data_IF_282430933905
#
_entry.id   IF_282430933905
#
_cell.length_a   1.000
_cell.length_b   1.000
_cell.length_c   1.000
_cell.angle_alpha   90.00
_cell.angle_beta   90.00
_cell.angle_gamma   90.00
#
_symmetry.space_group_name_H-M   'P 1'
#
loop_
_entity.id
_entity.type
_entity.pdbx_description
1 polymer ?
#
# COMPACT_ATOMS: atom_id res chain seq x y z
N UNK A 1 57.18 7.12 -11.45
CA UNK A 1 57.11 6.60 -9.74
C UNK A 1 55.61 6.24 -9.58
N UNK A 2 55.21 4.85 -10.31
CA UNK A 2 54.25 4.00 -9.74
C UNK A 2 54.10 2.95 -9.28
N UNK A 3 53.10 2.81 -7.61
CA UNK A 3 53.21 1.81 -7.29
C UNK A 3 52.08 1.44 -7.28
N UNK A 4 51.24 -0.02 -8.22
CA UNK A 4 50.17 -1.00 -7.96
C UNK A 4 50.65 -2.06 -6.78
N UNK A 5 49.33 -2.18 -6.38
CA UNK A 5 49.49 -3.37 -5.31
C UNK A 5 48.70 -4.59 -5.54
N UNK A 6 49.28 -5.35 -6.29
CA UNK A 6 48.42 -6.64 -6.78
C UNK A 6 48.89 -7.99 -5.19
N UNK A 7 47.28 -8.21 -5.55
CA UNK A 7 46.69 -9.57 -4.40
C UNK A 7 47.39 -10.74 -5.15
N UNK A 8 48.07 -11.39 -4.43
CA UNK A 8 48.68 -12.80 -4.03
C UNK A 8 48.09 -14.00 -3.70
N UNK A 9 47.11 -14.42 -4.46
CA UNK A 9 46.55 -16.08 -4.30
C UNK A 9 47.81 -17.07 -3.64
N UNK A 10 47.28 -17.48 -2.64
CA UNK A 10 48.41 -18.73 -2.59
C UNK A 10 47.41 -20.43 -1.73
N UNK A 11 47.46 -20.98 -3.07
CA UNK A 11 47.08 -22.57 -2.85
C UNK A 11 48.06 -23.18 -1.98
N UNK A 12 47.94 -24.20 -1.34
CA UNK A 12 48.44 -24.91 -0.46
C UNK A 12 48.17 -27.03 -0.35
N UNK A 13 48.60 -27.72 -0.70
CA UNK A 13 48.15 -29.25 -0.68
C UNK A 13 49.52 -29.32 -0.03
N UNK A 14 49.57 -30.85 0.63
CA UNK A 14 50.53 -31.39 0.28
C UNK A 14 50.37 -32.30 1.94
N UNK A 15 50.25 -33.66 1.96
CA UNK A 15 50.20 -34.76 2.86
C UNK A 15 51.86 -34.94 3.22
N UNK A 16 52.26 -36.30 3.66
CA UNK A 16 51.57 -37.23 4.70
C UNK A 16 52.81 -38.04 5.71
N UNK A 17 53.17 -37.90 6.71
CA UNK A 17 53.89 -39.91 7.16
C UNK A 17 53.57 -39.61 8.76
N UNK A 18 52.96 -41.27 8.92
CA UNK A 18 52.91 -41.24 10.27
C UNK A 18 54.39 -42.17 11.20
N UNK A 19 54.50 -43.07 12.11
CA UNK A 19 53.52 -43.53 13.17
C UNK A 19 53.95 -43.52 14.31
N UNK A 20 52.73 -44.16 15.75
CA UNK A 20 53.46 -45.28 16.59
C UNK A 20 51.96 -44.80 18.00
N UNK A 21 51.39 -45.84 18.35
CA UNK A 21 50.53 -46.48 19.44
C UNK A 21 49.30 -46.14 19.44
N UNK A 22 48.81 -46.92 19.50
CA UNK A 22 47.69 -48.30 20.51
C UNK A 22 47.46 -47.47 21.58
N UNK A 23 46.19 -47.49 22.12
CA UNK A 23 44.57 -48.64 21.91
C UNK A 23 43.73 -47.60 22.88
N UNK A 24 42.53 -48.38 22.92
CA UNK A 24 41.01 -47.96 23.37
C UNK A 24 39.79 -47.16 22.73
N UNK A 25 39.00 -46.94 23.32
CA UNK A 25 37.80 -47.87 23.18
C UNK A 25 36.74 -46.42 22.29
N UNK A 26 35.70 -46.49 21.32
CA UNK A 26 34.98 -45.92 20.63
C UNK A 26 33.82 -45.46 21.10
N UNK A 27 34.05 -43.75 21.27
CA UNK A 27 32.45 -42.83 21.91
C UNK A 27 32.15 -41.70 20.82
N UNK A 28 32.30 -41.62 19.52
CA UNK A 28 32.19 -40.63 18.61
C UNK A 28 31.22 -40.10 18.52
N UNK A 29 31.06 -38.87 18.97
CA UNK A 29 29.63 -37.48 19.01
C UNK A 29 29.91 -37.66 17.21
N UNK A 30 28.73 -37.84 17.21
CA UNK A 30 28.20 -37.58 15.94
C UNK A 30 27.80 -36.14 15.64
N UNK A 31 28.52 -35.48 14.60
CA UNK A 31 28.10 -34.03 14.00
C UNK A 31 26.98 -33.85 13.35
N UNK A 32 26.05 -32.62 13.54
CA UNK A 32 24.83 -32.80 13.46
C UNK A 32 24.72 -32.79 11.81
N UNK A 33 23.89 -33.44 11.16
CA UNK A 33 23.87 -33.22 9.86
C UNK A 33 23.25 -32.40 9.15
N UNK A 34 23.20 -31.64 7.70
CA UNK A 34 23.20 -30.92 7.19
C UNK A 34 21.48 -31.01 6.92
N UNK A 35 20.74 -29.99 7.26
CA UNK A 35 18.89 -29.82 7.07
C UNK A 35 19.01 -29.68 5.17
N UNK A 36 18.27 -30.25 4.86
CA UNK A 36 18.17 -30.15 3.32
C UNK A 36 17.39 -28.61 3.00
N UNK A 37 18.53 -27.57 2.35
CA UNK A 37 18.33 -26.06 2.21
C UNK A 37 16.97 -26.87 0.35
N UNK A 38 15.89 -26.16 1.13
CA UNK A 38 14.74 -26.07 -0.17
C UNK A 38 15.33 -25.31 -1.40
N UNK A 39 15.31 -25.96 -2.14
CA UNK A 39 15.53 -26.42 -3.46
C UNK A 39 15.51 -24.40 -3.63
N UNK A 40 15.99 -24.00 -4.17
CA UNK A 40 16.18 -22.55 -5.08
C UNK A 40 16.94 -22.45 -5.96
N UNK A 41 16.17 -23.45 -6.63
CA UNK A 41 16.66 -23.92 -8.11
C UNK A 41 16.22 -22.66 -8.96
N UNK A 42 16.43 -22.06 -9.55
CA UNK A 42 15.66 -20.81 -10.94
C UNK A 42 15.09 -21.59 -12.10
N UNK A 43 13.74 -21.86 -11.52
CA UNK A 43 12.90 -22.42 -12.89
C UNK A 43 13.57 -21.57 -14.14
N UNK A 44 13.88 -21.68 -15.02
CA UNK A 44 14.44 -20.76 -15.85
C UNK A 44 13.37 -21.65 -16.88
N UNK A 45 12.29 -20.77 -17.69
CA UNK A 45 11.37 -21.32 -18.75
C UNK A 45 11.91 -20.21 -19.79
N UNK A 46 11.14 -20.99 -20.94
CA UNK A 46 11.59 -20.48 -22.15
C UNK A 46 10.48 -20.53 -23.30
N UNK A 47 10.06 -19.44 -24.15
CA UNK A 47 9.70 -19.09 -24.36
C UNK A 47 9.81 -19.07 -25.97
N UNK A 48 9.78 -19.13 -27.34
CA UNK A 48 9.74 -19.51 -28.60
C UNK A 48 8.75 -18.11 -29.19
N UNK A 49 9.94 -16.77 -28.80
CA UNK A 49 9.37 -15.64 -29.61
C UNK A 49 9.30 -15.72 -31.43
N UNK A 50 8.17 -14.99 -32.19
CA UNK A 50 8.17 -15.60 -33.26
C UNK A 50 9.55 -15.20 -34.23
N UNK A 51 10.31 -14.70 -33.66
CA UNK A 51 11.82 -13.78 -34.24
C UNK A 51 12.72 -14.93 -33.76
N UNK A 52 12.81 -16.21 -33.77
CA UNK A 52 13.92 -16.77 -32.80
C UNK A 52 14.71 -16.75 -32.18
N UNK A 53 14.29 -15.65 -31.28
CA UNK A 53 15.03 -15.66 -30.00
C UNK A 53 14.27 -16.01 -28.98
N UNK A 54 15.59 -16.71 -27.96
CA UNK A 54 14.47 -18.06 -27.22
C UNK A 54 15.26 -16.65 -25.69
N UNK A 55 14.06 -16.35 -25.13
CA UNK A 55 13.88 -15.30 -23.93
C UNK A 55 13.63 -16.24 -22.96
N UNK A 56 14.73 -16.65 -22.07
CA UNK A 56 14.80 -16.97 -20.85
C UNK A 56 14.16 -16.25 -19.74
N UNK A 57 12.99 -16.88 -19.18
CA UNK A 57 12.08 -15.72 -18.39
C UNK A 57 11.91 -17.01 -16.83
N UNK A 58 12.31 -16.01 -15.36
CA UNK A 58 11.74 -17.14 -14.69
C UNK A 58 9.88 -17.38 -14.84
N UNK A 59 9.40 -18.08 -14.49
CA UNK A 59 8.10 -18.17 -14.26
C UNK A 59 7.63 -17.57 -13.02
N UNK A 60 8.10 -17.35 -12.09
CA UNK A 60 7.35 -16.56 -11.33
C UNK A 60 7.46 -14.90 -11.61
N UNK A 61 8.68 -14.61 -12.35
CA UNK A 61 8.21 -12.95 -13.64
C UNK A 61 7.26 -12.81 -13.95
N UNK A 62 6.93 -13.68 -14.68
CA UNK A 62 5.51 -13.96 -15.36
C UNK A 62 4.20 -13.82 -13.94
N UNK A 63 4.27 -13.98 -13.34
CA UNK A 63 2.89 -13.94 -12.42
C UNK A 63 2.93 -12.84 -11.68
N UNK A 64 3.96 -12.75 -10.95
CA UNK A 64 4.18 -11.16 -9.94
C UNK A 64 4.21 -10.24 -11.35
N UNK A 65 4.37 -10.16 -12.56
CA UNK A 65 3.74 -9.10 -14.40
C UNK A 65 2.56 -9.23 -14.07
N UNK A 66 1.71 -10.28 -13.99
CA UNK A 66 0.17 -10.47 -14.39
C UNK A 66 -0.70 -9.98 -13.17
N UNK A 67 -0.17 -9.92 -11.83
CA UNK A 67 -0.33 -10.13 -10.32
C UNK A 67 -0.33 -8.49 -10.45
N UNK A 68 1.00 -7.81 -11.05
CA UNK A 68 1.36 -6.37 -11.16
C UNK A 68 0.08 -5.64 -12.06
N UNK A 69 -0.06 -6.04 -13.74
CA UNK A 69 -0.76 -5.65 -14.39
C UNK A 69 -2.48 -5.49 -13.74
N UNK A 70 -2.73 -6.32 -12.62
CA UNK A 70 -4.50 -5.72 -12.53
C UNK A 70 -4.33 -5.12 -11.08
N UNK A 71 -3.56 -4.37 -10.71
CA UNK A 71 -3.88 -3.39 -9.71
C UNK A 71 -3.16 -1.96 -10.38
N UNK A 72 -3.99 -1.04 -9.79
CA UNK A 72 -3.84 0.33 -10.34
C UNK A 72 -2.22 0.61 -10.52
N UNK A 73 -2.15 1.67 -11.05
CA UNK A 73 -0.59 2.49 -11.43
C UNK A 73 -0.02 2.90 -9.99
N UNK A 74 -0.91 3.73 -9.58
CA UNK A 74 -0.78 4.31 -8.62
C UNK A 74 -1.81 3.34 -7.51
N UNK A 75 -0.62 3.57 -5.61
CA UNK A 75 -1.52 2.94 -4.80
C UNK A 75 -2.73 4.30 -4.28
N UNK A 76 -3.35 4.08 -3.13
CA UNK A 76 -4.35 4.75 -2.30
C UNK A 76 -3.08 6.28 -1.42
N UNK A 77 -2.00 5.56 -0.69
CA UNK A 77 -1.10 6.64 -0.46
C UNK A 77 -0.63 7.52 -1.38
N UNK A 78 -0.10 7.35 -2.63
CA UNK A 78 0.48 8.17 -3.73
C UNK A 78 -0.52 9.00 -4.35
N UNK A 79 -2.02 8.59 -4.46
CA UNK A 79 -3.38 9.63 -5.10
C UNK A 79 -3.25 10.76 -3.70
N UNK A 80 -3.39 10.15 -2.13
CA UNK A 80 -3.39 11.38 -1.38
C UNK A 80 -1.70 12.16 -1.27
N UNK A 81 -0.87 11.57 -1.56
CA UNK A 81 0.04 12.20 -1.67
C UNK A 81 -0.05 13.05 -2.55
N UNK A 82 -0.56 12.97 -3.76
CA UNK A 82 -0.64 14.11 -5.19
C UNK A 82 -1.39 15.24 -5.02
N UNK A 83 -2.77 14.55 -4.13
CA UNK A 83 -3.36 15.64 -3.75
C UNK A 83 -2.93 16.81 -2.94
N UNK A 84 -1.98 16.19 -2.21
CA UNK A 84 -1.30 17.55 -0.98
C UNK A 84 0.02 18.03 -1.16
N UNK A 85 0.56 17.41 -3.12
CA UNK A 85 1.27 18.39 -3.76
C UNK A 85 1.09 19.61 -4.49
N UNK A 86 2.46 20.51 -4.12
CA UNK A 86 2.03 21.50 -5.45
C UNK A 86 3.02 21.30 -6.65
N UNK A 87 2.04 21.73 -7.45
CA UNK A 87 2.36 21.19 -8.86
C UNK A 87 4.02 22.14 -8.93
N UNK A 88 4.29 22.67 -9.25
CA UNK A 88 5.82 23.76 -9.30
C UNK A 88 6.64 23.52 -8.36
N UNK A 89 6.45 22.86 -7.02
CA UNK A 89 7.02 23.64 -5.61
C UNK A 89 7.72 21.63 -5.67
N UNK A 90 6.57 20.89 -5.77
CA UNK A 90 7.35 19.28 -5.54
C UNK A 90 7.55 18.80 -4.30
N UNK A 91 6.90 20.07 -3.27
CA UNK A 91 6.68 19.61 -1.75
C UNK A 91 5.47 19.82 -1.01
N UNK A 92 4.88 19.32 -0.57
CA UNK A 92 3.69 19.24 0.21
C UNK A 92 2.76 20.98 0.70
N UNK A 93 1.83 21.14 0.36
CA UNK A 93 1.17 21.72 0.97
C UNK A 93 1.56 22.55 2.86
N UNK A 94 1.61 20.83 3.08
CA UNK A 94 1.13 20.97 4.48
C UNK A 94 1.57 19.46 4.75
N UNK A 95 2.64 18.59 5.68
CA UNK A 95 2.64 17.96 6.27
C UNK A 95 2.04 17.76 7.71
N UNK A 96 1.41 17.19 8.25
CA UNK A 96 0.89 16.82 9.21
C UNK A 96 0.59 15.82 9.63
N UNK A 97 0.11 15.31 11.17
CA UNK A 97 0.03 13.95 11.87
C UNK A 97 -1.26 13.16 11.17
N UNK A 98 -2.31 14.25 10.58
CA UNK A 98 -3.41 13.93 9.93
C UNK A 98 -3.24 13.35 8.66
N UNK A 99 -2.55 13.72 7.88
CA UNK A 99 -1.96 13.03 6.75
C UNK A 99 -1.19 11.86 6.74
N UNK A 100 -0.23 11.50 7.87
CA UNK A 100 0.65 10.73 8.46
C UNK A 100 -0.22 9.85 8.48
N UNK A 101 -1.20 9.99 9.42
CA UNK A 101 -1.94 8.46 9.91
C UNK A 101 -2.71 8.00 8.82
N UNK A 102 -3.32 9.14 8.34
CA UNK A 102 -4.61 8.72 6.53
C UNK A 102 -3.52 7.38 6.40
N UNK A 103 -2.56 7.92 5.86
CA UNK A 103 -1.85 7.20 5.18
C UNK A 103 -1.74 5.90 5.29
N UNK A 104 -1.28 5.73 6.61
CA UNK A 104 -1.48 4.29 7.79
C UNK A 104 -2.63 3.44 7.32
N UNK A 105 -4.05 3.80 7.45
CA UNK A 105 -4.81 3.53 7.12
C UNK A 105 -4.83 3.12 5.40
N UNK A 106 -4.76 3.94 5.01
CA UNK A 106 -4.49 3.75 3.21
C UNK A 106 -3.41 2.39 2.84
N UNK A 107 -2.55 2.34 3.52
CA UNK A 107 -1.78 1.16 3.70
C UNK A 107 -2.85 -0.52 3.83
N UNK A 108 -3.56 -0.10 4.86
CA UNK A 108 -4.21 -1.33 5.32
C UNK A 108 -5.35 -1.18 4.45
N UNK A 109 -6.16 -0.51 3.93
CA UNK A 109 -6.85 -0.50 3.08
C UNK A 109 -6.47 -1.17 1.51
N UNK A 110 -5.20 -1.03 1.21
CA UNK A 110 -4.41 -1.55 -0.43
C UNK A 110 -4.18 -2.65 0.03
N UNK A 111 -4.09 -2.88 1.14
CA UNK A 111 -3.53 -4.34 1.34
C UNK A 111 -4.58 -5.40 1.24
N UNK A 112 -5.60 -5.03 2.02
CA UNK A 112 -7.53 -5.40 1.84
C UNK A 112 -7.67 -5.94 0.34
N UNK A 113 -7.43 -4.57 -0.39
CA UNK A 113 -8.29 -4.35 -2.03
C UNK A 113 -7.14 -5.07 -2.76
N UNK A 114 -6.00 -5.43 -2.22
CA UNK A 114 -4.80 -6.56 -3.07
C UNK A 114 -4.96 -7.78 -2.29
N UNK A 115 -6.18 -8.01 -1.65
CA UNK A 115 -6.27 -9.89 -0.91
C UNK A 115 -5.34 -10.01 0.25
N UNK A 116 -4.35 -9.36 0.25
CA UNK A 116 -3.28 -10.25 1.36
C UNK A 116 -3.77 -9.89 2.71
N UNK A 117 -4.84 -9.25 3.32
CA UNK A 117 -4.96 -9.14 4.70
C UNK A 117 -6.73 -9.37 4.58
N UNK A 118 -7.64 -10.21 5.45
CA UNK A 118 -8.85 -10.23 6.16
C UNK A 118 -9.21 -10.10 7.63
N UNK A 119 -10.50 -9.43 7.36
CA UNK A 119 -10.66 -9.82 9.13
C UNK A 119 -11.07 -11.36 9.40
N UNK A 120 -10.50 -11.62 10.94
CA UNK A 120 -10.24 -12.94 10.86
C UNK A 120 -11.73 -13.72 11.04
N UNK A 121 -11.77 -14.84 10.27
CA UNK A 121 -13.10 -15.39 10.14
C UNK A 121 -13.39 -16.34 12.02
N UNK A 122 -13.73 -15.03 12.48
CA UNK A 122 -14.52 -15.30 13.53
C UNK A 122 -15.77 -14.65 14.06
N UNK A 123 -16.87 -15.28 14.01
CA UNK A 123 -18.52 -14.46 14.17
C UNK A 123 -18.51 -14.06 15.43
N UNK A 124 -17.59 -14.14 16.77
CA UNK A 124 -17.43 -13.25 17.75
C UNK A 124 -17.04 -11.88 17.43
N UNK A 125 -16.21 -11.68 16.78
CA UNK A 125 -15.66 -10.50 16.22
C UNK A 125 -17.05 -9.23 16.27
N UNK A 126 -18.16 -9.53 15.36
CA UNK A 126 -19.30 -8.71 15.61
C UNK A 126 -19.80 -7.98 16.44
N UNK A 127 -18.82 -8.76 17.84
CA UNK A 127 -18.90 -8.60 18.98
C UNK A 127 -18.73 -6.81 19.63
N UNK A 128 -17.44 -6.76 18.41
CA UNK A 128 -16.68 -5.62 18.72
C UNK A 128 -17.12 -4.55 17.21
N UNK A 129 -16.30 -2.73 18.10
CA UNK A 129 -16.54 -2.51 17.22
C UNK A 129 -15.60 -2.42 15.91
N UNK A 130 -15.35 -1.59 14.77
CA UNK A 130 -15.53 -2.10 13.27
C UNK A 130 -13.73 -2.56 13.58
N UNK A 131 -13.31 -0.95 13.92
CA UNK A 131 -11.78 -1.14 14.05
C UNK A 131 -11.24 -1.78 15.16
N UNK A 132 -11.61 -2.33 16.05
CA UNK A 132 -11.36 -2.89 16.96
C UNK A 132 -11.00 -4.55 16.65
N UNK A 133 -12.01 -5.05 15.64
CA UNK A 133 -11.98 -6.24 15.11
C UNK A 133 -10.38 -6.48 14.52
N UNK A 134 -9.75 -7.90 14.72
CA UNK A 134 -8.81 -7.93 14.49
C UNK A 134 -8.78 -8.71 13.36
N UNK A 135 -7.50 -8.01 12.16
CA UNK A 135 -7.21 -8.96 11.21
C UNK A 135 -5.87 -9.77 11.15
N UNK A 136 -5.85 -10.90 9.99
CA UNK A 136 -4.97 -11.90 9.56
C UNK A 136 -4.49 -11.91 8.57
N UNK A 137 -3.11 -12.08 7.85
CA UNK A 137 -2.79 -11.94 6.71
C UNK A 137 -3.31 -13.26 6.04
N UNK A 138 -4.21 -13.47 4.72
CA UNK A 138 -4.71 -14.61 4.13
C UNK A 138 -3.16 -14.62 2.62
N UNK A 139 -2.33 -13.89 2.49
CA UNK A 139 -1.51 -13.83 1.33
C UNK A 139 -0.23 -13.27 1.49
N UNK A 140 1.09 -13.60 1.80
CA UNK A 140 2.16 -12.83 2.34
C UNK A 140 2.73 -12.74 0.85
N UNK A 141 2.41 -12.76 -0.20
CA UNK A 141 3.06 -12.67 -1.59
C UNK A 141 3.39 -11.08 -1.66
N UNK A 142 4.63 -10.69 -2.20
CA UNK A 142 4.73 -9.21 -1.89
C UNK A 142 4.33 -8.73 -3.15
N UNK A 143 3.97 -7.38 -2.85
CA UNK A 143 2.62 -6.36 -3.81
C UNK A 143 4.07 -5.56 -4.17
N UNK A 144 5.60 -5.62 -4.23
CA UNK A 144 6.42 -4.95 -5.04
C UNK A 144 6.27 -3.08 -4.49
N UNK A 145 5.49 -3.03 -3.48
CA UNK A 145 5.49 -1.77 -2.94
C UNK A 145 5.58 -1.76 -1.99
N UNK A 146 7.36 -1.14 -0.97
CA UNK A 146 7.95 -1.11 -0.01
C UNK A 146 7.14 -1.10 1.15
N UNK A 147 6.86 0.10 1.02
CA UNK A 147 5.56 0.33 2.68
C UNK A 147 4.23 -0.74 2.69
N UNK A 148 4.25 -1.34 1.28
CA UNK A 148 3.01 -2.74 1.90
C UNK A 148 3.90 -3.82 2.48
N UNK A 149 5.02 -3.96 1.31
CA UNK A 149 5.44 -5.26 1.53
C UNK A 149 6.27 -5.08 3.53
N UNK A 150 6.94 -4.43 3.82
CA UNK A 150 7.32 -4.11 5.05
C UNK A 150 6.08 -4.31 6.10
N UNK A 151 4.67 -3.29 5.93
CA UNK A 151 3.69 -3.88 6.84
C UNK A 151 3.16 -5.09 6.64
N UNK A 152 3.19 -5.68 5.27
CA UNK A 152 2.63 -7.27 5.15
C UNK A 152 3.80 -8.19 6.03
N UNK A 153 5.10 -7.89 6.32
CA UNK A 153 6.16 -8.65 6.94
C UNK A 153 5.65 -8.68 8.57
N UNK A 154 5.51 -7.37 8.84
CA UNK A 154 5.40 -7.17 10.28
C UNK A 154 4.19 -7.78 10.85
N UNK A 155 2.61 -7.61 9.98
CA UNK A 155 2.01 -8.16 10.43
C UNK A 155 2.01 -10.00 10.58
N UNK A 156 2.71 -10.51 9.01
CA UNK A 156 2.91 -11.80 9.62
C UNK A 156 3.61 -12.53 10.58
N UNK A 157 4.56 -11.67 10.98
CA UNK A 157 5.42 -11.97 12.07
C UNK A 157 4.97 -11.74 13.10
N UNK A 158 4.02 -10.68 13.57
CA UNK A 158 3.31 -10.42 14.81
C UNK A 158 2.19 -11.46 15.38
N UNK A 159 1.39 -10.96 16.60
CA UNK A 159 0.57 -12.29 16.86
C UNK A 159 -0.68 -11.10 15.96
N UNK A 160 -2.26 -11.32 15.84
CA UNK A 160 -3.38 -10.87 15.41
C UNK A 160 -3.13 -9.59 16.26
N UNK A 161 -3.55 -8.69 15.56
CA UNK A 161 -4.27 -7.55 16.10
C UNK A 161 -5.26 -6.65 15.34
N UNK A 162 -5.76 -5.95 16.21
CA UNK A 162 -7.46 -4.78 15.52
C UNK A 162 -6.42 -3.96 14.43
N UNK A 163 -7.49 -3.80 13.64
CA UNK A 163 -7.14 -2.71 12.97
C UNK A 163 -6.93 -0.99 13.24
N UNK A 164 -7.32 -0.62 14.15
CA UNK A 164 -6.98 0.47 15.11
C UNK A 164 -5.14 0.42 15.47
N UNK A 165 -5.04 -1.05 16.29
CA UNK A 165 -3.79 -1.31 16.96
C UNK A 165 -2.47 -1.01 15.84
N UNK A 166 -3.21 -1.49 14.40
CA UNK A 166 -2.26 -1.87 13.27
C UNK A 166 -1.81 -0.07 12.86
N UNK A 167 -2.59 0.29 12.42
CA UNK A 167 -2.87 1.86 11.93
C UNK A 167 -2.02 2.61 13.15
N UNK A 168 -2.11 2.78 14.93
CA UNK A 168 -1.46 3.14 15.29
C UNK A 168 -0.05 2.65 15.91
N UNK A 169 0.31 1.66 15.96
CA UNK A 169 2.02 1.29 15.44
C UNK A 169 2.50 1.47 14.80
N UNK A 170 1.91 2.20 13.20
CA UNK A 170 2.64 1.97 12.29
C UNK A 170 2.72 3.48 11.88
N UNK A 171 1.85 4.53 12.63
CA UNK A 171 2.03 5.48 12.68
C UNK A 171 2.93 6.19 13.94
N UNK A 172 3.43 5.62 15.01
CA UNK A 172 3.66 5.26 16.34
C UNK A 172 3.50 6.01 17.47
N UNK A 173 2.14 5.90 17.23
CA UNK A 173 0.78 6.34 18.34
C UNK A 173 0.78 5.33 19.32
N UNK A 174 1.46 4.54 19.57
CA UNK A 174 1.68 3.72 20.84
C UNK A 174 2.36 3.54 21.48
N UNK A 175 1.91 3.49 22.96
CA UNK A 175 2.99 3.50 24.24
C UNK A 175 3.87 2.38 24.49
N UNK A 176 3.84 1.26 23.58
CA UNK A 176 3.84 0.16 23.62
C UNK A 176 5.64 -0.46 23.52
N UNK A 177 6.23 -0.52 24.17
CA UNK A 177 7.75 0.24 24.20
C UNK A 177 8.36 -1.46 23.18
N UNK A 178 7.40 -2.69 23.59
CA UNK A 178 7.79 -3.77 22.98
C UNK A 178 7.60 -3.93 21.67
N UNK A 179 7.01 -2.69 21.00
CA UNK A 179 6.71 -2.89 19.34
C UNK A 179 6.50 -1.76 18.76
N UNK A 180 7.73 -0.57 19.50
CA UNK A 180 8.44 0.85 18.57
C UNK A 180 8.81 0.50 17.80
N UNK A 181 9.47 -0.73 17.38
CA UNK A 181 9.96 -0.65 16.07
C UNK A 181 9.10 -0.65 14.74
N UNK A 182 7.92 -1.06 15.22
CA UNK A 182 6.62 -1.13 14.32
C UNK A 182 6.48 0.23 13.42
N UNK A 183 6.95 1.58 13.82
CA UNK A 183 6.02 2.83 13.28
C UNK A 183 7.16 2.62 11.82
N UNK A 184 6.23 3.25 11.02
CA UNK A 184 7.13 3.02 8.67
C UNK A 184 7.54 4.64 9.66
N UNK A 185 8.85 3.97 8.74
CA UNK A 185 9.68 5.60 8.94
C UNK A 185 10.36 6.00 7.41
N UNK A 186 10.21 7.25 6.97
CA UNK A 186 10.37 7.87 5.98
C UNK A 186 9.17 7.56 4.84
N UNK A 187 8.08 7.77 5.41
CA UNK A 187 7.05 7.33 4.20
C UNK A 187 7.15 8.48 3.13
N UNK A 188 7.20 9.68 3.14
CA UNK A 188 6.70 10.56 2.51
C UNK A 188 7.76 10.55 1.66
N UNK A 189 9.30 10.45 1.99
CA UNK A 189 10.36 10.06 1.07
C UNK A 189 10.38 8.87 0.00
N UNK A 190 9.96 8.09 0.97
CA UNK A 190 9.38 6.52 0.36
C UNK A 190 8.60 6.68 -1.02
N UNK A 191 7.56 6.95 -0.48
CA UNK A 191 6.38 7.48 -1.86
C UNK A 191 6.89 8.42 -2.93
N UNK A 192 7.74 9.49 -2.42
CA UNK A 192 8.15 10.31 -3.17
C UNK A 192 8.76 9.91 -4.09
N UNK A 193 9.90 8.87 -3.86
CA UNK A 193 10.61 7.86 -4.40
C UNK A 193 9.68 6.96 -5.54
N UNK A 194 8.73 6.30 -4.76
CA UNK A 194 7.60 5.21 -5.52
C UNK A 194 7.13 6.47 -6.48
N UNK A 195 6.85 7.24 -6.88
CA UNK A 195 6.06 8.31 -7.57
C UNK A 195 7.16 8.78 -8.51
N UNK A 196 8.50 9.01 -8.74
CA UNK A 196 9.60 9.11 -8.92
C UNK A 196 9.72 8.36 -10.43
N UNK A 197 9.92 6.84 -9.67
CA UNK A 197 10.10 5.39 -10.08
C UNK A 197 9.13 5.21 -11.40
N UNK A 198 7.79 5.57 -11.01
CA UNK A 198 6.28 5.35 -11.62
C UNK A 198 6.72 6.88 -12.32
N UNK A 199 7.31 7.71 -13.26
CA UNK A 199 7.64 8.72 -14.00
C UNK A 199 6.26 9.77 -13.59
N UNK A 200 5.72 9.95 -12.52
CA UNK A 200 4.95 10.86 -12.62
C UNK A 200 5.22 12.48 -11.47
N UNK A 201 6.36 12.11 -10.73
CA UNK A 201 7.78 13.01 -10.27
C UNK A 201 8.99 13.16 -11.06
N UNK A 202 9.75 13.91 -11.05
CA UNK A 202 11.19 14.20 -11.36
C UNK A 202 11.83 14.79 -10.20
N UNK A 203 13.13 14.19 -9.79
CA UNK A 203 14.15 14.81 -8.67
C UNK A 203 14.82 15.91 -9.42
N UNK A 204 14.58 17.15 -8.59
CA UNK A 204 15.15 17.95 -9.06
C UNK A 204 16.52 18.67 -7.80
N UNK A 205 17.45 18.60 -8.06
CA UNK A 205 18.17 19.51 -7.22
C UNK A 205 17.99 21.06 -6.74
N UNK A 206 17.59 21.65 -5.88
CA UNK A 206 17.44 23.43 -5.79
C UNK A 206 18.40 23.69 -4.78
N UNK A 207 19.16 24.59 -5.91
CA UNK A 207 20.49 24.87 -4.74
C UNK A 207 19.59 26.22 -3.79
N UNK A 208 19.96 26.12 -2.81
CA UNK A 208 19.87 27.46 -1.80
C UNK A 208 21.48 27.93 -1.57
N UNK A 209 21.41 29.05 -0.87
CA UNK A 209 22.66 29.76 -1.09
C UNK A 209 23.42 28.93 0.27
N UNK A 210 22.85 28.18 1.56
CA UNK A 210 23.66 27.37 2.31
C UNK A 210 23.63 25.89 2.37
N UNK A 211 22.86 25.13 1.11
CA UNK A 211 23.10 24.08 0.93
C UNK A 211 22.02 23.25 -0.45
N UNK A 212 22.04 22.31 -0.53
CA UNK A 212 21.03 21.69 -1.39
C UNK A 212 19.78 21.34 -1.32
N UNK A 213 18.82 20.95 -1.78
CA UNK A 213 17.46 20.09 -1.35
C UNK A 213 17.58 19.71 -2.95
N UNK A 214 16.71 17.97 -2.67
CA UNK A 214 16.14 17.48 -3.68
C UNK A 214 14.59 17.63 -3.55
N UNK A 215 14.25 18.17 -4.34
CA UNK A 215 12.58 18.29 -5.04
C UNK A 215 11.82 17.56 -5.81
N UNK A 216 10.95 17.30 -5.89
CA UNK A 216 10.31 16.28 -6.36
C UNK A 216 9.02 16.89 -6.99
N UNK A 217 8.92 17.67 -8.56
CA UNK A 217 7.72 18.81 -8.91
C UNK A 217 7.22 17.50 -10.12
N UNK A 218 5.83 17.94 -9.67
CA UNK A 218 5.00 16.81 -10.66
C UNK A 218 5.66 17.26 -12.47
N UNK A 219 5.92 15.94 -12.56
CA UNK A 219 6.09 15.67 -14.55
C UNK A 219 4.75 15.37 -15.33
N UNK A 220 4.10 14.39 -15.02
CA UNK A 220 2.62 14.01 -15.43
C UNK A 220 1.66 14.85 -14.48
N UNK A 221 1.40 15.84 -15.36
CA UNK A 221 -0.22 16.38 -14.82
C UNK A 221 -1.22 15.73 -15.13
N UNK A 222 -1.32 14.80 -16.19
CA UNK A 222 -2.26 14.30 -16.02
C UNK A 222 -2.57 12.59 -15.06
N UNK A 223 -1.95 12.49 -14.04
CA UNK A 223 -2.14 11.71 -13.03
C UNK A 223 -2.72 13.05 -12.08
N UNK A 224 -2.67 13.40 -11.67
CA UNK A 224 -3.11 14.65 -10.65
C UNK A 224 -4.17 15.07 -11.39
N UNK A 225 -4.29 15.41 -12.39
CA UNK A 225 -5.75 16.06 -13.13
C UNK A 225 -6.69 14.90 -12.81
N UNK A 226 -6.20 13.48 -13.03
CA UNK A 226 -7.42 12.65 -13.40
C UNK A 226 -7.59 12.40 -12.08
N UNK A 227 -7.05 12.45 -10.90
CA UNK A 227 -7.69 11.93 -9.35
C UNK A 227 -8.86 13.26 -9.44
N UNK A 228 -7.82 14.64 -9.32
CA UNK A 228 -9.09 15.99 -9.43
C UNK A 228 -10.65 15.54 -10.01
N UNK A 229 -10.09 15.41 -11.31
CA UNK A 229 -11.68 14.90 -11.81
C UNK A 229 -12.14 13.82 -11.23
N UNK A 230 -11.83 12.51 -10.47
CA UNK A 230 -12.21 11.64 -9.78
C UNK A 230 -12.92 11.91 -8.75
N UNK A 231 -12.51 13.03 -7.94
CA UNK A 231 -12.68 13.80 -6.16
C UNK A 231 -14.25 14.56 -7.19
N UNK A 232 -13.95 15.57 -8.31
CA UNK A 232 -15.31 16.19 -8.24
C UNK A 232 -16.49 15.43 -8.86
N UNK A 233 -16.13 14.74 -9.81
CA UNK A 233 -17.06 13.88 -10.03
C UNK A 233 -18.10 13.26 -8.90
N UNK A 234 -17.39 11.89 -7.99
CA UNK A 234 -18.14 11.93 -6.96
C UNK A 234 -18.83 12.83 -6.20
N UNK A 235 -17.88 13.92 -5.89
CA UNK A 235 -18.60 15.07 -4.99
C UNK A 235 -19.37 15.77 -5.30
N UNK A 236 -20.09 15.67 -6.80
CA UNK A 236 -20.83 17.12 -7.63
C UNK A 236 -22.05 16.73 -8.52
N UNK A 237 -21.96 15.61 -9.30
CA UNK A 237 -22.34 14.91 -10.30
C UNK A 237 -23.42 13.84 -9.37
N UNK A 238 -24.90 13.87 -9.98
CA UNK A 238 -26.33 13.45 -9.07
C UNK A 238 -25.69 12.27 -9.94
N UNK A 239 -25.36 11.48 -10.84
CA UNK A 239 -24.69 9.75 -11.35
C UNK A 239 -23.36 9.61 -11.45
N UNK A 240 -22.51 9.49 -10.83
CA UNK A 240 -20.99 9.54 -10.82
C UNK A 240 -20.82 7.97 -12.22
N UNK A 241 -19.97 8.33 -13.06
CA UNK A 241 -19.18 7.45 -13.71
C UNK A 241 -18.07 7.90 -14.03
N UNK A 242 -17.53 6.71 -13.83
CA UNK A 242 -16.28 6.14 -13.81
C UNK A 242 -15.18 6.09 -15.37
N UNK A 243 -14.88 6.82 -15.76
CA UNK A 243 -14.10 6.72 -17.41
C UNK A 243 -13.19 5.80 -16.89
N UNK A 244 -12.82 4.68 -18.07
CA UNK A 244 -11.46 4.04 -17.78
C UNK A 244 -10.32 4.97 -17.85
N UNK A 245 -9.08 4.99 -17.08
CA UNK A 245 -8.01 5.45 -17.08
C UNK A 245 -6.99 4.98 -17.05
N UNK A 246 -5.75 5.31 -17.50
CA UNK A 246 -4.02 4.31 -16.93
C UNK A 246 -4.38 4.51 -15.51
N UNK A 247 -4.80 5.56 -14.68
CA UNK A 247 -4.38 5.17 -13.41
C UNK A 247 -5.61 4.41 -12.70
N UNK A 248 -6.93 4.49 -13.13
CA UNK A 248 -8.08 3.05 -12.93
C UNK A 248 -8.72 2.44 -14.33
N UNK A 249 -7.97 1.40 -13.91
CA UNK A 249 -8.77 0.64 -15.51
C UNK A 249 -9.61 0.28 -15.30
N UNK A 250 -11.22 -0.32 -16.42
CA UNK A 250 -11.75 -0.62 -16.68
C UNK A 250 -11.97 -2.21 -16.10
N UNK A 251 -11.08 -3.09 -16.03
CA UNK A 251 -11.04 -4.00 -15.24
C UNK A 251 -10.81 -4.23 -14.13
N UNK A 252 -10.20 -3.25 -13.60
CA UNK A 252 -9.79 -2.91 -12.11
C UNK A 252 -11.03 -3.78 -11.52
N UNK A 253 -11.12 -4.61 -9.92
CA UNK A 253 -11.49 -4.26 -8.72
C UNK A 253 -12.63 -3.49 -8.21
N UNK A 254 -13.91 -3.48 -7.87
CA UNK A 254 -14.10 -2.61 -6.65
C UNK A 254 -13.58 -0.90 -7.12
N UNK A 255 -13.80 -0.56 -8.51
CA UNK A 255 -13.76 0.98 -8.79
C UNK A 255 -13.72 1.70 -8.20
N UNK A 256 -15.22 2.09 -7.78
CA UNK A 256 -16.00 2.99 -6.91
C UNK A 256 -15.51 2.97 -5.32
N UNK A 257 -15.38 1.59 -4.72
CA UNK A 257 -15.28 1.57 -3.75
C UNK A 257 -13.54 2.38 -3.54
N UNK A 258 -12.29 1.97 -4.31
CA UNK A 258 -11.42 2.52 -4.16
C UNK A 258 -11.73 4.26 -4.26
N UNK A 259 -12.52 4.64 -5.20
CA UNK A 259 -12.43 6.18 -5.69
C UNK A 259 -13.32 6.51 -4.27
N UNK A 260 -13.85 6.13 -3.21
CA UNK A 260 -14.57 6.38 -2.32
C UNK A 260 -13.64 6.65 -1.18
N UNK A 261 -12.70 5.25 -1.11
CA UNK A 261 -11.67 5.29 0.21
C UNK A 261 -10.87 6.26 -0.64
N UNK A 262 -10.21 6.74 -1.39
CA UNK A 262 -9.86 7.72 -1.54
C UNK A 262 -9.96 9.46 -1.26
N UNK A 263 -11.26 9.18 -1.95
CA UNK A 263 -11.86 10.95 -1.52
C UNK A 263 -12.59 10.76 0.15
N UNK A 264 -12.42 9.80 0.88
CA UNK A 264 -12.71 9.59 2.15
C UNK A 264 -11.12 9.96 2.85
N UNK A 265 -10.49 9.05 2.63
CA UNK A 265 -8.95 9.30 3.07
C UNK A 265 -8.19 11.03 3.06
N UNK A 266 -8.89 11.37 1.82
CA UNK A 266 -7.89 12.83 1.04
C UNK A 266 -8.73 14.15 2.11
N UNK A 267 -10.17 13.27 2.50
CA UNK A 267 -11.01 14.24 3.69
C UNK A 267 -10.13 14.24 4.76
N UNK A 268 -10.23 13.18 5.41
CA UNK A 268 -9.60 12.81 6.60
C UNK A 268 -8.22 13.00 6.60
N UNK A 269 -7.37 13.22 5.89
CA UNK A 269 -5.61 14.18 5.56
C UNK A 269 -5.73 14.74 5.70
N UNK A 270 -7.02 15.79 5.81
CA UNK A 270 -7.07 17.44 5.04
C UNK A 270 -6.76 17.88 3.38
N UNK A 271 -6.64 17.29 2.69
CA UNK A 271 -6.26 17.35 1.55
C UNK A 271 -7.18 17.23 -0.14
N UNK A 272 -8.39 17.06 0.87
CA UNK A 272 -9.54 16.68 -0.63
C UNK A 272 -9.75 18.36 -0.81
N UNK A 273 -9.92 19.13 0.40
CA UNK A 273 -9.49 20.76 -0.75
C UNK A 273 -9.31 21.38 -2.10
N UNK A 274 -7.41 21.09 -1.88
CA UNK A 274 -6.81 20.77 -3.20
C UNK A 274 -7.61 20.56 -4.60
N UNK A 275 -8.76 19.28 -4.69
CA UNK A 275 -8.82 19.01 -5.27
C UNK A 275 -9.99 20.02 -5.75
N UNK A 276 -10.70 20.74 -5.09
CA UNK A 276 -11.93 21.42 -5.20
C UNK A 276 -11.43 23.01 -5.19
N UNK A 277 -10.45 23.52 -5.18
CA UNK A 277 -9.91 24.97 -5.57
C UNK A 277 -10.91 25.68 -6.27
N UNK A 278 -10.59 25.05 -7.74
CA UNK A 278 -11.43 25.76 -8.74
C UNK A 278 -12.84 25.77 -8.86
N UNK A 279 -13.90 24.90 -7.56
CA UNK A 279 -15.27 25.30 -7.71
C UNK A 279 -16.04 25.99 -6.49
N UNK A 280 -16.83 26.94 -6.87
CA UNK A 280 -17.13 28.00 -6.36
C UNK A 280 -17.72 27.42 -4.73
N UNK A 281 -17.64 29.05 -3.87
CA UNK A 281 -17.45 28.75 -2.56
C UNK A 281 -18.87 27.50 -1.83
N UNK A 282 -20.50 27.51 -2.29
CA UNK A 282 -21.76 26.60 -2.07
C UNK A 282 -21.10 25.43 -2.70
N UNK A 283 -20.85 25.07 -3.78
CA UNK A 283 -20.39 23.85 -4.32
C UNK A 283 -19.44 23.34 -3.39
N UNK A 284 -18.33 23.82 -2.97
CA UNK A 284 -17.50 23.44 -2.16
C UNK A 284 -18.08 22.89 -1.00
N UNK A 285 -18.65 23.48 -0.19
CA UNK A 285 -19.42 23.04 1.14
C UNK A 285 -20.22 22.12 0.64
N UNK A 286 -21.33 21.68 -0.18
CA UNK A 286 -21.89 20.50 -1.07
C UNK A 286 -21.29 19.71 -0.82
N UNK A 287 -19.89 19.79 -1.13
CA UNK A 287 -18.96 19.00 -2.29
C UNK A 287 -18.16 18.13 -0.74
N UNK A 288 -17.71 19.14 0.63
CA UNK A 288 -17.61 18.69 2.07
C UNK A 288 -18.25 17.71 2.56
N UNK A 289 -19.89 17.91 2.57
CA UNK A 289 -20.64 17.68 3.03
C UNK A 289 -21.36 16.07 2.55
N UNK A 290 -20.97 15.97 1.16
CA UNK A 290 -20.87 14.57 0.35
C UNK A 290 -19.82 13.77 0.90
N UNK A 291 -18.78 14.24 1.35
CA UNK A 291 -17.75 13.44 1.72
C UNK A 291 -17.90 13.01 3.00
N UNK A 292 -18.48 13.52 4.06
CA UNK A 292 -19.21 13.22 5.32
C UNK A 292 -19.96 12.16 5.19
N UNK A 293 -21.11 12.16 4.39
CA UNK A 293 -22.10 10.89 4.23
C UNK A 293 -21.60 10.00 3.79
N UNK A 294 -21.06 10.35 2.95
CA UNK A 294 -19.87 8.71 1.93
C UNK A 294 -19.02 8.16 2.94
N UNK A 295 -18.41 9.02 3.87
CA UNK A 295 -17.58 8.06 5.18
C UNK A 295 -18.43 7.79 6.40
N UNK A 296 -19.46 8.25 6.43
CA UNK A 296 -20.38 8.11 7.38
C UNK A 296 -21.42 6.50 6.60
N UNK A 297 -21.60 6.61 5.61
CA UNK A 297 -22.04 5.31 4.80
C UNK A 297 -21.23 3.99 4.77
N UNK A 298 -19.86 4.46 4.63
CA UNK A 298 -18.78 3.36 4.28
C UNK A 298 -17.94 3.18 5.22
N UNK A 299 -18.10 3.71 6.50
CA UNK A 299 -17.49 3.31 7.79
C UNK A 299 -18.58 2.37 8.79
N UNK A 300 -19.48 1.74 7.67
CA UNK A 300 -19.67 0.80 8.91
C UNK A 300 -20.04 -0.50 7.24
N UNK A 301 -20.41 -2.20 8.15
CA UNK A 301 -20.50 -2.84 7.51
C UNK A 301 -21.90 -3.98 7.86
N UNK A 302 -22.55 -4.49 7.20
CA UNK A 302 -22.65 -4.57 5.67
C UNK A 302 -22.52 -2.82 4.75
N UNK A 303 -22.09 -2.64 3.91
CA UNK A 303 -22.32 -1.57 3.28
C UNK A 303 -23.67 -1.09 3.26
N UNK A 304 -23.94 0.07 3.74
CA UNK A 304 -25.80 0.44 3.90
C UNK A 304 -25.89 2.08 3.61
N UNK A 305 -26.36 2.32 2.07
CA UNK A 305 -26.75 3.80 1.74
C UNK A 305 -27.81 3.57 2.67
N UNK A 306 -27.85 4.77 3.63
CA UNK A 306 -28.95 5.25 4.14
C UNK A 306 -30.00 5.94 3.27
N UNK A 307 -31.32 5.26 3.30
CA UNK A 307 -32.52 5.88 2.21
C UNK A 307 -32.83 7.29 2.74
N UNK A 308 -32.59 8.39 2.12
CA UNK A 308 -32.69 9.68 2.46
C UNK A 308 -31.90 10.41 2.64
N UNK A 309 -30.29 10.49 1.82
CA UNK A 309 -29.36 11.37 1.95
C UNK A 309 -29.90 12.12 0.64
N UNK A 310 -29.82 13.47 1.44
CA UNK A 310 -30.53 14.99 1.33
C UNK A 310 -29.79 15.77 -0.45
N UNK A 311 -29.00 15.08 -0.82
CA UNK A 311 -28.10 16.00 -1.57
C UNK A 311 -28.56 15.32 -3.23
N UNK A 312 -29.09 14.52 -3.19
CA UNK A 312 -29.35 13.54 -4.66
C UNK A 312 -27.95 13.51 -5.68
N UNK A 313 -26.89 13.42 -4.67
CA UNK A 313 -25.31 13.71 -5.22
C UNK A 313 -24.94 11.75 -4.92
N UNK A 314 -24.38 11.60 -6.33
CA UNK A 314 -24.05 9.98 -6.39
C UNK A 314 -25.25 9.17 -6.59
N UNK A 315 -25.84 9.43 -6.73
CA UNK A 315 -27.49 8.58 -6.73
C UNK A 315 -27.14 6.74 -6.60
N UNK A 316 -26.48 6.66 -8.00
CA UNK A 316 -26.25 5.48 -8.27
C UNK A 316 -24.93 4.64 -7.25
N UNK A 317 -23.98 5.37 -6.40
CA UNK A 317 -23.03 4.72 -6.08
C UNK A 317 -23.38 3.61 -5.07
N UNK A 318 -24.22 3.68 -4.29
CA UNK A 318 -24.95 2.44 -3.53
C UNK A 318 -25.48 1.10 -4.45
N UNK A 319 -25.75 1.58 -5.76
CA UNK A 319 -25.89 0.46 -6.44
C UNK A 319 -24.74 -0.19 -7.03
N UNK A 320 -23.65 0.63 -7.52
CA UNK A 320 -23.04 0.27 -8.05
C UNK A 320 -21.95 -0.60 -7.33
N UNK A 321 -21.71 -0.07 -5.75
CA UNK A 321 -21.40 -0.39 -4.89
C UNK A 321 -21.70 -1.94 -4.37
N UNK A 322 -22.96 -2.20 -4.16
CA UNK A 322 -23.86 -3.33 -3.98
C UNK A 322 -23.32 -3.99 -5.05
N UNK A 323 -23.66 -4.15 -6.43
CA UNK A 323 -23.36 -4.82 -7.63
C UNK A 323 -21.72 -5.14 -7.54
N UNK A 324 -21.01 -4.12 -6.84
CA UNK A 324 -19.17 -4.40 -6.65
C UNK A 324 -18.99 -5.93 -5.68
N UNK A 325 -20.12 -5.34 -4.53
CA UNK A 325 -19.77 -6.53 -3.59
C UNK A 325 -20.25 -7.65 -3.71
N UNK A 326 -21.84 -7.58 -4.79
CA UNK A 326 -22.22 -9.22 -5.05
C UNK A 326 -21.15 -10.01 -5.88
N UNK A 327 -20.29 -9.37 -7.03
CA UNK A 327 -19.46 -9.93 -7.81
C UNK A 327 -18.47 -10.84 -7.03
N UNK A 328 -18.33 -10.73 -6.21
CA UNK A 328 -16.93 -10.63 -5.27
C UNK A 328 -17.21 -11.06 -4.18
N UNK A 329 -17.90 -12.03 -3.47
CA UNK A 329 -18.50 -12.24 -2.36
C UNK A 329 -17.73 -13.11 -1.38
N UNK A 330 -17.12 -13.53 -1.94
CA UNK A 330 -15.58 -14.44 -1.55
C UNK A 330 -14.64 -13.56 -0.89
N UNK A 331 -14.67 -11.91 -0.87
CA UNK A 331 -13.52 -10.94 -0.85
C UNK A 331 -14.65 -10.32 0.66
N UNK A 332 -15.96 -10.69 0.80
CA UNK A 332 -16.21 -9.84 2.03
C UNK A 332 -15.34 -9.36 3.47
N UNK A 333 -14.71 -10.52 3.74
CA UNK A 333 -13.89 -10.25 4.90
C UNK A 333 -12.97 -9.21 4.63
N UNK A 334 -12.37 -8.90 3.56
CA UNK A 334 -11.18 -7.84 3.13
C UNK A 334 -12.32 -6.77 2.74
N UNK A 335 -13.59 -6.20 2.38
CA UNK A 335 -14.02 -5.10 2.27
C UNK A 335 -14.58 -4.78 4.01
N UNK A 336 -15.01 -5.66 4.74
CA UNK A 336 -15.41 -5.56 5.79
C UNK A 336 -13.88 -4.71 6.17
N UNK A 337 -12.59 -4.81 6.29
CA UNK A 337 -11.26 -4.02 6.61
C UNK A 337 -11.01 -2.44 5.86
N UNK A 338 -11.84 -2.53 4.76
CA UNK A 338 -12.04 -1.44 4.18
C UNK A 338 -12.77 -0.76 5.07
N UNK A 339 -14.33 -0.79 5.08
CA UNK A 339 -15.06 -0.45 6.33
C UNK A 339 -14.28 0.44 7.64
N UNK A 340 -13.50 -0.27 7.86
CA UNK A 340 -12.76 -0.63 9.57
C UNK A 340 -11.82 0.27 9.27
N UNK A 341 -11.22 0.62 8.27
CA UNK A 341 -10.15 1.46 8.22
C UNK A 341 -11.33 2.98 8.10
N UNK A 342 -12.07 3.40 7.23
CA UNK A 342 -12.99 4.32 7.20
C UNK A 342 -13.68 4.71 8.82
N UNK A 343 -13.66 3.91 9.19
CA UNK A 343 -14.31 4.18 10.71
C UNK A 343 -13.24 4.51 12.05
N UNK A 344 -12.13 4.39 11.62
CA UNK A 344 -10.72 5.13 11.89
C UNK A 344 -10.91 6.32 11.60
N UNK A 345 -10.70 6.85 10.48
CA UNK A 345 -11.16 8.45 9.43
C UNK A 345 -12.60 9.23 9.89
N UNK A 346 -13.50 8.71 10.93
CA UNK A 346 -14.00 9.46 11.09
C UNK A 346 -14.23 9.94 12.30
N UNK A 347 -12.60 9.48 13.38
CA UNK A 347 -12.21 9.48 14.34
C UNK A 347 -10.87 10.29 14.45
N UNK A 348 -10.49 10.26 13.63
CA UNK A 348 -9.05 11.52 13.63
C UNK A 348 -9.40 13.01 13.92
N UNK A 349 -10.17 13.77 13.86
CA UNK A 349 -10.51 14.65 14.45
C UNK A 349 -10.44 14.91 15.67
N UNK A 350 -10.66 13.86 16.61
CA UNK A 350 -10.66 13.39 17.98
C UNK A 350 -8.85 13.12 18.38
N UNK A 351 -8.46 13.08 17.75
CA UNK A 351 -6.97 12.44 18.19
C UNK A 351 -5.92 13.41 17.94
N UNK A 352 -6.04 14.34 17.51
CA UNK A 352 -5.79 16.21 17.97
C UNK A 352 -6.76 16.86 18.79
#
# INVERSE_FOLDING_TARGET
MASQGGLTRRRGAGGVTSPTGEEESSSRVTSPAPKPFTDRTPETAYENSENGHRIAYDPRDISESAERSKQPKLTLMEEILLLGLKDKQGYLSFWNDNISYALRGCIVIELAFRGRISMQNDSARRRFPLADRIIEVVDDTLTGEVLLDEALKMMKSSEKMSVSSWIDLMSGETWNLMKIGYQLKQVRERLAKGLVDKGILRTEKRNFLLFDMATHPVVDAAAKDEIRKRVRNVCSNRTVVLPPSQFLPAELEFRMLRTISMVCAAYAANVLENALVTMGHETRERAFAQVDELLAEYSQWPFARRAGGGQGIGANIGQVVADEVERNKDRELQLEVVAACLSVFTRLDSLL
#
